data_IF_940690470696
#
_entry.id   IF_940690470696
#
_cell.length_a   1.000
_cell.length_b   1.000
_cell.length_c   1.000
_cell.angle_alpha   90.00
_cell.angle_beta   90.00
_cell.angle_gamma   90.00
#
_symmetry.space_group_name_H-M   'P 1'
#
loop_
_entity.id
_entity.type
_entity.pdbx_description
1 polymer ?
#
# COMPACT_ATOMS: atom_id res chain seq x y z
N UNK A 1 -17.15 -12.66 29.02
CA UNK A 1 -15.82 -13.37 28.94
C UNK A 1 -15.83 -14.52 28.05
N UNK A 2 -15.69 -15.91 28.94
CA UNK A 2 -15.52 -17.13 28.31
C UNK A 2 -17.10 -17.74 26.99
N UNK A 3 -18.05 -17.57 27.46
CA UNK A 3 -19.19 -17.48 26.29
C UNK A 3 -18.71 -17.02 25.18
N UNK A 4 -18.18 -16.26 25.17
CA UNK A 4 -17.75 -15.20 23.46
C UNK A 4 -16.34 -15.87 23.50
N UNK A 5 -15.71 -16.39 24.17
CA UNK A 5 -14.19 -16.72 23.65
C UNK A 5 -14.38 -18.67 23.13
N UNK A 6 -15.90 -19.28 23.47
CA UNK A 6 -16.39 -20.36 22.70
C UNK A 6 -17.54 -20.43 22.24
N UNK A 7 -17.84 -19.28 21.45
CA UNK A 7 -18.66 -19.09 20.75
C UNK A 7 -18.11 -19.25 18.79
N UNK A 8 -18.81 -19.56 18.11
CA UNK A 8 -18.34 -19.66 16.74
C UNK A 8 -17.95 -17.89 16.81
N UNK A 9 -16.71 -18.32 15.62
CA UNK A 9 -16.24 -17.24 14.66
C UNK A 9 -17.62 -16.74 13.89
N UNK A 10 -17.48 -15.23 14.05
CA UNK A 10 -18.78 -14.12 13.19
C UNK A 10 -17.93 -14.01 11.80
N UNK A 11 -18.86 -14.50 10.64
CA UNK A 11 -18.26 -13.79 9.60
C UNK A 11 -17.87 -12.27 9.60
N UNK A 12 -16.43 -12.04 9.11
CA UNK A 12 -16.33 -10.76 8.74
C UNK A 12 -16.67 -10.02 7.84
N UNK A 13 -17.30 -9.24 8.20
CA UNK A 13 -17.54 -8.06 6.70
C UNK A 13 -16.69 -7.31 6.52
N UNK A 14 -15.48 -7.15 5.92
CA UNK A 14 -14.63 -6.51 5.45
C UNK A 14 -15.22 -5.42 4.58
N UNK A 15 -14.58 -3.92 5.26
CA UNK A 15 -15.14 -2.97 4.23
C UNK A 15 -13.91 -2.08 4.50
N UNK A 16 -12.82 -2.18 3.63
CA UNK A 16 -11.78 -1.52 3.66
C UNK A 16 -11.85 0.08 3.03
N UNK A 17 -12.04 1.12 3.30
CA UNK A 17 -12.39 2.84 2.55
C UNK A 17 -11.00 3.02 1.45
N UNK A 18 -9.71 2.60 1.69
CA UNK A 18 -8.49 2.87 1.26
C UNK A 18 -8.60 1.91 0.23
N UNK A 19 -8.78 0.59 0.04
CA UNK A 19 -8.90 -0.22 -0.90
C UNK A 19 -10.51 0.02 -1.79
N UNK A 20 -11.25 0.16 -1.18
CA UNK A 20 -12.38 0.44 -2.17
C UNK A 20 -11.75 1.81 -3.21
N UNK A 21 -10.80 3.31 -2.55
CA UNK A 21 -10.45 4.08 -3.35
C UNK A 21 -9.61 3.62 -4.25
N UNK A 22 -8.30 2.81 -4.00
CA UNK A 22 -7.16 1.84 -5.02
C UNK A 22 -8.04 1.32 -6.00
N UNK A 23 -9.59 0.70 -5.98
CA UNK A 23 -9.77 -0.23 -6.90
C UNK A 23 -10.64 1.04 -8.02
N UNK A 24 -10.98 2.22 -7.28
CA UNK A 24 -11.58 3.36 -7.96
C UNK A 24 -10.75 3.79 -8.90
N UNK A 25 -9.09 4.27 -8.43
CA UNK A 25 -8.39 5.17 -8.68
C UNK A 25 -7.97 5.30 -10.54
N UNK A 26 -8.90 4.37 -11.30
CA UNK A 26 -8.52 4.04 -12.39
C UNK A 26 -8.98 5.85 -13.54
N UNK A 27 -10.04 6.40 -12.28
CA UNK A 27 -10.54 7.67 -12.74
C UNK A 27 -9.64 8.79 -12.80
N UNK A 28 -8.44 8.75 -11.75
CA UNK A 28 -7.48 9.43 -11.31
C UNK A 28 -6.47 9.30 -12.08
N UNK A 29 -5.78 10.82 -11.98
CA UNK A 29 -4.16 11.23 -12.38
C UNK A 29 -3.24 10.41 -11.64
N UNK A 30 -2.24 10.00 -12.55
CA UNK A 30 -1.14 9.28 -11.86
C UNK A 30 -0.45 9.44 -10.47
N UNK A 31 0.18 10.81 -10.47
CA UNK A 31 0.10 12.10 -9.15
C UNK A 31 -0.98 11.80 -8.23
N UNK A 32 -2.22 11.63 -8.31
CA UNK A 32 -3.65 11.40 -7.91
C UNK A 32 -3.43 10.09 -6.91
N UNK A 33 -3.05 9.11 -7.55
CA UNK A 33 -3.13 7.53 -7.31
C UNK A 33 -1.95 7.39 -6.65
N UNK A 34 -0.35 7.96 -6.63
CA UNK A 34 0.81 7.95 -6.11
C UNK A 34 0.20 8.53 -4.78
N UNK A 35 -0.43 9.62 -4.72
CA UNK A 35 -0.50 10.32 -2.92
C UNK A 35 -1.78 9.26 -1.97
N UNK A 36 -2.39 8.95 -2.87
CA UNK A 36 -3.22 7.83 -2.13
C UNK A 36 -2.25 6.27 -1.49
N UNK A 37 -1.69 6.00 -2.13
CA UNK A 37 -0.39 5.05 -1.53
C UNK A 37 0.86 5.63 -0.94
N UNK A 38 1.04 6.94 -0.93
CA UNK A 38 1.92 7.56 -0.30
C UNK A 38 1.14 8.13 0.91
N UNK A 39 0.19 8.52 1.16
CA UNK A 39 -0.39 8.72 2.35
C UNK A 39 -0.74 7.36 3.31
N UNK A 40 -1.03 6.28 2.55
CA UNK A 40 -0.83 4.90 3.48
C UNK A 40 0.23 4.24 3.72
N UNK A 41 1.21 3.96 2.76
CA UNK A 41 2.61 3.99 3.00
C UNK A 41 2.90 4.50 4.59
N UNK A 42 3.04 5.61 4.41
CA UNK A 42 3.21 6.14 5.58
C UNK A 42 2.26 5.99 7.05
N UNK A 43 1.07 5.45 6.75
CA UNK A 43 0.61 5.14 7.76
C UNK A 43 0.90 3.48 8.51
N UNK A 44 1.34 2.58 7.29
CA UNK A 44 1.96 2.06 7.92
C UNK A 44 3.32 1.44 8.08
N UNK A 45 3.87 2.19 7.78
CA UNK A 45 5.36 2.48 8.39
C UNK A 45 5.09 2.97 9.82
N UNK A 46 4.46 3.55 10.28
CA UNK A 46 4.00 4.25 11.47
C UNK A 46 3.63 3.11 12.39
N UNK A 47 2.75 2.37 11.82
CA UNK A 47 1.72 1.51 12.48
C UNK A 47 3.06 0.15 12.88
N UNK A 48 3.80 0.31 12.06
CA UNK A 48 5.16 -1.21 11.95
C UNK A 48 5.99 -0.89 12.91
N UNK A 49 6.31 0.40 13.92
CA UNK A 49 7.38 0.77 13.99
C UNK A 49 6.66 1.28 15.21
N UNK A 50 5.41 1.37 15.73
CA UNK A 50 4.61 1.26 16.67
C UNK A 50 4.41 0.12 17.47
N UNK A 51 4.13 -1.26 16.52
CA UNK A 51 3.72 -2.54 16.98
C UNK A 51 5.36 -3.10 16.81
N UNK A 52 6.70 -3.12 16.99
CA UNK A 52 8.20 -3.48 16.69
C UNK A 52 7.95 -2.77 17.93
N UNK A 53 8.02 -1.53 18.66
CA UNK A 53 8.24 -0.94 19.87
C UNK A 53 7.87 -1.63 21.08
N UNK A 54 6.63 -2.58 20.88
CA UNK A 54 5.80 -3.09 21.95
C UNK A 54 5.94 -4.19 22.15
N UNK A 55 7.34 -5.18 21.70
CA UNK A 55 7.52 -6.51 22.09
C UNK A 55 8.05 -6.33 23.71
N UNK A 56 8.16 -7.80 24.27
CA UNK A 56 7.81 -7.23 25.58
C UNK A 56 8.61 -9.06 26.13
N UNK A 57 9.22 -9.18 27.02
CA UNK A 57 9.60 -11.15 27.45
C UNK A 57 8.02 -11.79 27.02
N UNK A 58 8.21 -12.95 26.92
CA UNK A 58 7.51 -14.05 26.92
C UNK A 58 7.39 -15.26 27.62
N UNK A 59 6.79 -15.16 28.95
CA UNK A 59 7.12 -16.11 30.25
C UNK A 59 6.27 -16.96 30.55
N UNK A 60 4.96 -16.99 29.64
CA UNK A 60 3.66 -17.67 30.21
C UNK A 60 2.97 -17.74 28.81
N UNK A 61 1.78 -18.62 28.65
CA UNK A 61 0.83 -18.51 27.61
C UNK A 61 0.18 -17.55 27.36
N UNK A 62 -0.36 -16.53 28.57
CA UNK A 62 -0.44 -15.78 28.05
C UNK A 62 -0.11 -14.55 27.31
N UNK A 63 0.87 -14.62 27.58
CA UNK A 63 1.99 -13.20 26.88
C UNK A 63 2.43 -14.02 25.76
N UNK A 64 2.60 -15.22 25.38
CA UNK A 64 2.52 -15.80 24.30
C UNK A 64 1.49 -15.48 23.15
N UNK A 65 0.44 -15.39 23.52
CA UNK A 65 -0.44 -15.36 22.57
C UNK A 65 -0.81 -14.33 22.22
N UNK A 66 -0.74 -12.70 23.40
CA UNK A 66 -0.39 -11.49 23.13
C UNK A 66 0.65 -11.25 22.29
N UNK A 67 2.05 -12.05 22.24
CA UNK A 67 3.01 -11.38 20.99
C UNK A 67 2.63 -12.00 20.07
N UNK A 68 1.93 -13.43 19.72
CA UNK A 68 1.49 -13.61 18.45
C UNK A 68 0.19 -13.20 17.89
N UNK A 69 -0.40 -12.44 18.79
CA UNK A 69 -1.25 -11.30 18.20
C UNK A 69 -0.29 -9.99 17.96
N UNK A 70 0.43 -9.03 18.17
CA UNK A 70 1.39 -8.34 17.81
C UNK A 70 2.18 -8.51 16.74
N UNK A 71 2.56 -10.01 16.15
CA UNK A 71 2.94 -10.78 15.15
C UNK A 71 2.23 -10.71 14.02
N UNK A 72 1.11 -11.37 14.22
CA UNK A 72 0.11 -10.71 13.33
C UNK A 72 -0.12 -9.47 12.99
N UNK A 73 -0.11 -8.35 14.02
CA UNK A 73 -0.57 -7.01 13.50
C UNK A 73 1.07 -6.58 12.52
N UNK A 74 2.27 -7.03 13.00
CA UNK A 74 3.65 -6.85 12.00
C UNK A 74 3.12 -7.51 10.70
N UNK A 75 3.45 -8.96 10.47
CA UNK A 75 3.08 -9.45 9.25
C UNK A 75 2.30 -8.47 8.37
N UNK A 76 1.12 -8.17 8.96
CA UNK A 76 0.12 -7.18 8.65
C UNK A 76 0.50 -6.33 7.73
N UNK A 77 1.52 -5.37 8.37
CA UNK A 77 1.65 -3.79 8.11
C UNK A 77 3.09 -4.10 6.70
N UNK A 78 3.66 -5.13 6.71
CA UNK A 78 4.82 -5.27 6.13
C UNK A 78 4.26 -5.97 4.86
N UNK A 79 3.38 -6.86 4.85
CA UNK A 79 2.49 -7.53 3.86
C UNK A 79 1.95 -6.06 3.59
N UNK A 80 1.02 -5.16 3.47
CA UNK A 80 0.45 -3.95 2.92
C UNK A 80 1.61 -3.17 2.22
N UNK A 81 2.83 -2.97 2.89
CA UNK A 81 3.81 -2.41 2.66
C UNK A 81 4.10 -2.48 0.98
N UNK A 82 4.39 -4.26 1.22
CA UNK A 82 4.83 -4.97 0.25
C UNK A 82 4.20 -4.50 -0.87
N UNK A 83 3.07 -5.13 -0.52
CA UNK A 83 1.85 -4.58 -1.91
C UNK A 83 1.65 -3.02 -2.24
N UNK A 84 1.84 -2.59 -1.55
CA UNK A 84 1.86 -0.90 -1.97
C UNK A 84 3.02 -0.63 -3.12
N UNK A 85 3.88 -1.46 -2.86
CA UNK A 85 5.30 -1.48 -3.81
C UNK A 85 5.20 -2.14 -4.92
N UNK A 86 4.65 -3.22 -4.93
CA UNK A 86 4.30 -3.78 -5.91
C UNK A 86 3.03 -3.05 -7.17
N UNK A 87 2.17 -2.64 -6.02
CA UNK A 87 1.13 -1.72 -6.76
C UNK A 87 2.08 -0.62 -7.65
N UNK A 88 2.96 0.19 -7.03
CA UNK A 88 3.79 1.21 -8.08
C UNK A 88 4.09 0.65 -9.13
N UNK A 89 4.53 -0.32 -8.86
CA UNK A 89 5.51 -1.20 -10.39
C UNK A 89 4.52 -1.19 -11.16
N UNK A 90 2.95 -1.39 -11.15
CA UNK A 90 1.76 -1.57 -11.93
C UNK A 90 1.83 -0.31 -12.46
N UNK A 91 1.63 0.76 -11.47
CA UNK A 91 1.23 2.10 -12.23
C UNK A 91 2.75 2.53 -13.21
N UNK A 92 3.84 2.68 -13.02
CA UNK A 92 4.93 2.90 -14.08
C UNK A 92 5.10 2.02 -15.14
N UNK A 93 4.07 1.02 -15.53
CA UNK A 93 3.82 0.15 -16.81
C UNK A 93 2.72 0.34 -17.37
N UNK A 94 1.96 1.14 -16.99
CA UNK A 94 0.66 1.23 -17.44
C UNK A 94 0.74 2.90 -17.42
N UNK A 95 1.44 3.96 -17.23
CA UNK A 95 1.64 5.18 -17.45
C UNK A 95 2.10 5.08 -18.71
N UNK A 96 1.33 6.10 -19.58
CA UNK A 96 2.05 6.27 -21.27
C UNK A 96 3.64 7.26 -21.24
N UNK A 97 3.97 6.53 -22.07
CA UNK A 97 5.34 7.24 -22.34
C UNK A 97 5.08 8.24 -22.76
N UNK A 98 5.94 9.06 -22.67
CA UNK A 98 5.67 10.77 -23.36
C UNK A 98 5.65 10.28 -24.69
N UNK A 99 4.79 10.98 -26.06
CA UNK A 99 4.88 10.30 -27.42
C UNK A 99 6.24 10.77 -27.37
N UNK A 100 6.95 10.13 -28.60
CA UNK A 100 8.28 10.77 -29.53
C UNK A 100 8.27 12.05 -29.38
N UNK A 101 9.30 12.85 -29.46
CA UNK A 101 9.76 14.41 -29.44
C UNK A 101 9.51 14.37 -31.23
N UNK A 102 8.56 15.16 -31.80
CA UNK A 102 8.00 14.91 -33.48
C UNK A 102 9.91 14.70 -33.72
N UNK A 103 9.83 14.08 -34.93
CA UNK A 103 11.05 14.41 -35.41
C UNK A 103 10.94 15.83 -36.58
N UNK A 104 10.26 16.29 -36.66
CA UNK A 104 9.69 17.23 -37.79
C UNK A 104 10.45 18.80 -37.22
N UNK A 105 11.00 18.88 -36.09
CA UNK A 105 12.15 20.19 -36.04
C UNK A 105 13.36 19.90 -37.19
N UNK A 106 13.09 19.75 -38.22
CA UNK A 106 14.40 19.97 -38.92
C UNK A 106 14.50 21.72 -39.24
N UNK A 107 15.47 22.44 -39.34
CA UNK A 107 15.40 23.66 -40.00
C UNK A 107 15.09 23.64 -41.60
N UNK A 108 14.12 24.64 -41.50
CA UNK A 108 14.09 25.39 -43.24
C UNK A 108 15.43 25.47 -43.70
N UNK A 109 15.94 24.61 -44.40
CA UNK A 109 17.13 25.30 -45.49
C UNK A 109 16.93 26.97 -46.05
N UNK A 110 17.94 27.59 -45.64
CA UNK A 110 18.55 29.09 -46.12
C UNK A 110 18.22 28.97 -47.73
N UNK A 111 17.07 29.81 -48.41
CA UNK A 111 17.39 30.65 -49.26
C UNK A 111 18.34 31.19 -50.01
N UNK A 112 19.12 30.79 -50.98
CA UNK A 112 19.93 31.88 -51.70
C UNK A 112 21.19 32.01 -52.33
N UNK A 113 21.80 32.38 -53.18
CA UNK A 113 21.09 33.53 -54.11
C UNK A 113 20.92 32.83 -55.25
#
# INVERSE_FOLDING_TARGET
>A
MRRWLTSPLEEEKAKDPFIARVFFAGSLSRAETERILDERERQAKEKLQSLKALGRPVDDLPSALRDATLRKGVLNAEAELTWIQETRGILERHSPQSPPKDPSSLPTPAEGP
#
